data_IF_226649831062
#
_entry.id   IF_226649831062
#
_cell.length_a   1.000
_cell.length_b   1.000
_cell.length_c   1.000
_cell.angle_alpha   90.00
_cell.angle_beta   90.00
_cell.angle_gamma   90.00
#
_symmetry.space_group_name_H-M   'P 1'
#
loop_
_entity.id
_entity.type
_entity.pdbx_description
1 polymer ?
#
# COMPACT_ATOMS: atom_id res chain seq x y z
N UNK A 1 7.40 -8.04 16.53
CA UNK A 1 7.18 -6.91 16.26
C UNK A 1 7.39 -5.85 17.04
N UNK A 2 6.91 -6.11 18.62
CA UNK A 2 7.02 -5.00 19.28
C UNK A 2 8.65 -4.42 19.88
N UNK A 3 9.27 -5.33 19.34
CA UNK A 3 10.91 -4.83 20.05
C UNK A 3 11.77 -4.57 18.69
N UNK A 4 10.95 -4.39 17.31
CA UNK A 4 11.71 -3.62 16.39
C UNK A 4 11.09 -2.40 15.92
N UNK A 5 10.07 -1.94 16.69
CA UNK A 5 9.09 -0.99 16.63
C UNK A 5 10.06 0.23 17.74
N UNK A 6 11.21 -0.24 18.25
CA UNK A 6 11.66 0.52 19.13
C UNK A 6 12.73 1.55 18.07
N UNK A 7 13.31 1.25 16.86
CA UNK A 7 14.51 1.75 16.25
C UNK A 7 13.43 2.50 14.89
N UNK A 8 12.22 1.64 14.23
CA UNK A 8 11.32 2.00 13.45
C UNK A 8 11.04 1.11 11.87
N UNK A 9 10.44 1.47 11.33
CA UNK A 9 10.03 0.38 10.00
C UNK A 9 10.13 1.43 8.99
N UNK A 10 10.16 -0.11 8.10
CA UNK A 10 10.18 0.81 6.54
C UNK A 10 9.32 -0.32 5.65
N UNK A 11 7.68 0.26 5.21
CA UNK A 11 7.12 -1.12 4.63
C UNK A 11 6.37 -0.63 3.48
N UNK A 12 6.27 -1.64 2.35
CA UNK A 12 5.76 -1.38 0.89
C UNK A 12 4.44 -2.03 0.76
N UNK A 13 3.51 -1.19 0.82
CA UNK A 13 1.90 -1.54 0.15
C UNK A 13 1.36 -0.97 -0.66
N UNK A 14 0.30 -1.65 -1.09
CA UNK A 14 -0.68 -1.55 -1.98
C UNK A 14 -1.40 -0.23 -2.08
N UNK A 15 -1.81 0.82 -2.61
CA UNK A 15 -2.82 1.66 -2.69
C UNK A 15 -4.42 1.85 -3.42
N UNK A 16 -5.02 1.86 -2.83
CA UNK A 16 -6.01 1.37 -3.12
C UNK A 16 -6.62 3.26 -4.13
N UNK A 17 -6.42 2.74 -5.33
CA UNK A 17 -6.18 3.82 -6.15
C UNK A 17 -6.66 3.71 -7.66
N UNK A 18 -7.87 4.38 -7.93
CA UNK A 18 -8.52 3.80 -9.41
C UNK A 18 -7.40 3.59 -10.69
N UNK A 19 -6.31 4.45 -10.35
CA UNK A 19 -5.43 3.77 -11.34
C UNK A 19 -4.55 2.89 -11.23
N UNK A 20 -4.57 2.27 -10.08
CA UNK A 20 -4.08 0.92 -9.45
C UNK A 20 -4.80 -0.45 -10.05
N UNK A 21 -6.02 0.04 -9.61
CA UNK A 21 -7.41 -0.95 -9.84
C UNK A 21 -7.41 -1.11 -11.71
N UNK A 22 -7.49 0.07 -12.10
CA UNK A 22 -7.15 0.11 -13.94
C UNK A 22 -5.58 -0.62 -14.41
N UNK A 23 -4.70 -0.09 -13.82
CA UNK A 23 -3.78 -0.63 -14.13
C UNK A 23 -3.27 -2.29 -13.35
N UNK A 24 -4.08 -2.78 -12.64
CA UNK A 24 -4.49 -4.05 -12.57
C UNK A 24 -4.96 -4.96 -13.02
N UNK A 25 -6.16 -4.47 -14.10
CA UNK A 25 -7.32 -4.76 -14.30
C UNK A 25 -6.71 -5.48 -16.06
N UNK A 26 -6.12 -4.08 -16.19
CA UNK A 26 -5.72 -3.56 -17.96
C UNK A 26 -4.12 -5.33 -17.86
N UNK A 27 -3.50 -5.06 -16.79
CA UNK A 27 -2.28 -5.94 -17.04
C UNK A 27 -2.82 -7.53 -16.61
N UNK A 28 -3.80 -7.96 -15.82
CA UNK A 28 -4.30 -8.88 -15.60
C UNK A 28 -4.85 -9.64 -16.78
N UNK A 29 -5.49 -8.76 -17.22
CA UNK A 29 -6.58 -8.91 -18.27
C UNK A 29 -5.57 -9.00 -20.32
N UNK A 30 -4.15 -8.16 -20.31
CA UNK A 30 -3.71 -8.36 -21.11
C UNK A 30 -2.48 -9.17 -21.56
N UNK A 31 -1.79 -9.24 -19.56
CA UNK A 31 -0.89 -10.15 -20.03
C UNK A 31 -0.84 -11.49 -19.53
N UNK A 32 -2.32 -12.20 -18.77
CA UNK A 32 -2.54 -13.38 -18.46
C UNK A 32 -3.46 -13.80 -18.43
N UNK A 33 -3.40 -15.44 -19.13
CA UNK A 33 -5.01 -16.07 -19.66
C UNK A 33 -5.61 -16.83 -18.22
N UNK A 34 -4.68 -16.28 -17.58
CA UNK A 34 -5.01 -16.67 -15.82
C UNK A 34 -6.55 -16.53 -15.42
N UNK A 35 -7.37 -16.71 -14.93
CA UNK A 35 -8.35 -16.05 -14.95
C UNK A 35 -8.29 -15.92 -13.10
N UNK A 36 -7.82 -16.53 -12.50
CA UNK A 36 -7.48 -16.41 -11.01
C UNK A 36 -6.86 -14.84 -11.05
N UNK A 37 -5.85 -14.78 -12.10
CA UNK A 37 -5.07 -13.40 -11.89
C UNK A 37 -6.19 -12.07 -12.26
N UNK A 38 -6.99 -12.38 -12.91
CA UNK A 38 -8.22 -11.47 -13.35
C UNK A 38 -9.29 -11.58 -12.45
N UNK A 39 -8.77 -11.93 -11.02
CA UNK A 39 -10.34 -12.02 -10.35
C UNK A 39 -9.33 -11.29 -8.87
N UNK A 40 -8.23 -12.06 -8.36
CA UNK A 40 -7.44 -11.62 -7.40
C UNK A 40 -6.34 -10.10 -7.41
N UNK A 41 -6.26 -9.24 -8.53
CA UNK A 41 -5.83 -8.83 -9.11
C UNK A 41 -6.19 -7.14 -8.06
N UNK A 42 -7.72 -7.29 -8.70
CA UNK A 42 -8.62 -6.25 -8.42
C UNK A 42 -9.11 -6.42 -6.91
N UNK A 43 -8.97 -7.76 -6.45
CA UNK A 43 -9.46 -7.74 -4.81
C UNK A 43 -8.49 -6.84 -4.28
N UNK A 44 -7.31 -7.50 -4.58
CA UNK A 44 -6.19 -6.82 -3.65
C UNK A 44 -5.75 -5.44 -3.40
N UNK A 45 -6.34 -4.69 -4.83
CA UNK A 45 -6.50 -3.12 -4.97
C UNK A 45 -7.46 -2.59 -4.22
N UNK A 46 -9.09 -3.58 -4.06
CA UNK A 46 -9.96 -3.27 -3.04
C UNK A 46 -9.73 -3.25 -1.85
N UNK A 47 -8.81 -4.04 -1.67
CA UNK A 47 -8.56 -4.52 -0.17
C UNK A 47 -7.33 -3.82 0.60
N UNK A 48 -6.63 -2.75 -0.54
CA UNK A 48 -5.47 -2.08 -0.46
C UNK A 48 -6.01 -0.50 0.85
N UNK A 49 -4.89 -0.17 1.58
CA UNK A 49 -5.71 1.32 2.15
C UNK A 49 -5.05 2.56 1.24
N UNK A 50 -5.85 4.04 1.35
CA UNK A 50 -5.30 4.91 0.72
C UNK A 50 -3.98 5.75 1.82
N UNK A 51 -3.71 6.54 1.10
CA UNK A 51 -2.12 7.33 1.35
C UNK A 51 -2.98 7.99 2.81
N UNK A 52 -4.50 8.53 2.55
CA UNK A 52 -5.21 9.41 3.59
C UNK A 52 -5.45 8.50 4.94
N UNK A 53 -6.00 7.01 4.65
CA UNK A 53 -6.22 5.81 5.82
C UNK A 53 -4.74 5.88 6.78
N UNK A 54 -3.67 5.57 6.07
CA UNK A 54 -2.77 5.55 6.18
C UNK A 54 -2.10 6.83 7.45
N UNK A 55 -2.06 7.83 6.71
CA UNK A 55 -1.96 9.13 7.64
C UNK A 55 -2.67 9.00 8.81
N UNK A 56 -4.10 9.16 8.51
CA UNK A 56 -5.18 8.80 9.75
C UNK A 56 -4.63 7.52 10.81
N UNK A 57 -4.38 6.74 10.64
CA UNK A 57 -3.64 5.42 11.39
C UNK A 57 -2.72 5.71 12.01
N UNK A 58 -1.27 6.52 11.38
CA UNK A 58 0.01 7.10 12.09
C UNK A 58 -0.56 7.74 13.28
N UNK A 59 -1.42 8.91 12.67
CA UNK A 59 -2.25 10.14 13.62
C UNK A 59 -2.90 9.17 14.67
N UNK A 60 -3.42 8.64 14.44
CA UNK A 60 -4.27 7.92 16.17
C UNK A 60 -2.93 6.66 16.46
N UNK A 61 -1.87 6.09 16.06
CA UNK A 61 -0.73 5.75 16.52
C UNK A 61 0.28 6.55 17.53
N UNK A 62 -0.27 7.98 17.64
CA UNK A 62 0.67 8.98 17.76
C UNK A 62 2.16 8.95 17.25
N UNK A 63 2.02 8.08 16.52
CA UNK A 63 3.21 7.74 15.26
C UNK A 63 3.48 9.51 14.91
N UNK A 64 4.65 10.45 15.29
CA UNK A 64 4.87 11.52 15.24
C UNK A 64 5.82 11.30 13.44
N UNK A 65 5.44 12.06 12.52
CA UNK A 65 6.41 12.29 11.44
C UNK A 65 6.46 11.39 10.21
N UNK A 66 5.79 10.21 10.22
CA UNK A 66 5.76 9.36 8.99
C UNK A 66 5.95 10.01 8.29
N UNK A 67 7.18 9.33 7.06
CA UNK A 67 7.12 9.83 5.34
C UNK A 67 6.29 8.80 5.32
N UNK A 68 5.82 9.32 3.89
CA UNK A 68 4.28 8.66 3.18
C UNK A 68 4.94 8.74 1.88
N UNK A 69 5.33 8.34 1.45
CA UNK A 69 5.26 8.42 -0.08
C UNK A 69 4.43 7.08 -1.21
N UNK A 70 3.92 8.62 -2.23
CA UNK A 70 3.60 7.20 -3.13
C UNK A 70 4.67 7.23 -3.99
N UNK A 71 5.08 6.04 -4.18
CA UNK A 71 5.82 4.88 -4.96
C UNK A 71 4.73 4.13 -5.63
N UNK A 72 5.74 4.33 -7.73
CA UNK A 72 5.20 3.74 -8.81
C UNK A 72 5.12 2.01 -8.29
N UNK A 73 4.64 1.01 -9.00
CA UNK A 73 3.08 1.34 -9.41
C UNK A 73 2.58 1.32 -8.46
N UNK A 74 1.85 2.48 -7.87
CA UNK A 74 0.63 2.95 -7.34
C UNK A 74 0.79 2.42 -5.87
N UNK A 75 2.03 2.10 -5.23
CA UNK A 75 2.15 1.69 -3.74
C UNK A 75 2.71 2.59 -2.60
N UNK A 76 2.27 2.28 -1.47
CA UNK A 76 2.39 3.82 -0.37
C UNK A 76 4.10 2.85 0.09
N UNK A 77 4.95 3.40 0.08
CA UNK A 77 6.41 3.53 0.93
C UNK A 77 5.91 4.57 2.42
N UNK A 78 6.14 3.72 3.22
CA UNK A 78 6.25 4.35 4.18
C UNK A 78 7.44 3.69 5.10
N UNK A 79 8.25 4.97 6.05
CA UNK A 79 9.46 4.97 6.33
C UNK A 79 8.76 5.77 7.85
N UNK A 80 9.15 5.06 9.15
CA UNK A 80 9.14 5.61 10.57
C UNK A 80 10.15 5.52 11.30
N UNK A 81 10.80 6.67 11.62
CA UNK A 81 12.04 6.30 12.89
C UNK A 81 11.54 6.71 13.95
N UNK A 82 12.00 5.85 14.94
CA UNK A 82 12.08 6.87 16.76
C UNK A 82 13.39 7.39 16.78
N UNK A 83 13.42 8.54 16.76
CA UNK A 83 14.52 9.51 17.51
C UNK A 83 14.17 9.62 18.84
#
# INVERSE_FOLDING_TARGET
>A
MAAASSIGFVFSDLLRTRLGLFLAYLGTTVLTSSSVARIDGPLSVKAARTLKEYHDLFHSACLERPDIRHAWPERALVSWSHS
#
